data_IF_244935796181
#
_entry.id   IF_244935796181
#
_cell.length_a   1.000
_cell.length_b   1.000
_cell.length_c   1.000
_cell.angle_alpha   90.00
_cell.angle_beta   90.00
_cell.angle_gamma   90.00
#
_symmetry.space_group_name_H-M   'P 1'
#
loop_
_entity.id
_entity.type
_entity.pdbx_description
1 polymer ?
#
# COMPACT_ATOMS: atom_id res chain seq x y z
N UNK A 1 2.35 17.19 -0.63
CA UNK A 1 2.74 15.50 -0.05
C UNK A 1 3.03 15.12 -1.05
N UNK A 2 5.08 14.92 -0.74
CA UNK A 2 5.66 14.26 -1.76
C UNK A 2 5.29 12.94 -2.27
N UNK A 3 5.41 12.45 -3.58
CA UNK A 3 5.16 11.61 -3.91
C UNK A 3 6.05 10.08 -2.53
N UNK A 4 5.57 9.10 -2.81
CA UNK A 4 5.69 7.51 -1.39
C UNK A 4 7.30 7.28 -2.12
N UNK A 5 7.37 7.58 -3.34
CA UNK A 5 8.93 7.49 -4.12
C UNK A 5 9.08 8.60 -5.54
N UNK A 6 9.74 9.21 -5.54
CA UNK A 6 10.58 9.62 -6.72
C UNK A 6 12.00 9.70 -6.89
N UNK A 7 12.02 9.19 -8.06
CA UNK A 7 13.51 9.08 -8.18
C UNK A 7 13.85 8.04 -7.09
N UNK A 8 15.10 8.58 -6.55
CA UNK A 8 15.87 7.48 -5.79
C UNK A 8 15.37 7.96 -3.92
N UNK A 9 14.56 8.91 -4.46
CA UNK A 9 13.62 9.22 -2.30
C UNK A 9 12.34 8.23 -2.36
N UNK A 10 12.03 7.61 -1.24
CA UNK A 10 11.18 7.16 -0.78
C UNK A 10 10.94 7.96 0.34
N UNK A 11 9.46 7.84 1.25
CA UNK A 11 9.07 7.87 2.27
C UNK A 11 8.05 6.96 2.93
N UNK A 12 8.73 6.54 4.22
CA UNK A 12 8.27 5.17 5.14
C UNK A 12 8.21 5.17 5.98
N UNK A 13 7.24 4.22 6.86
CA UNK A 13 7.52 4.37 8.25
C UNK A 13 8.51 3.27 8.54
N UNK A 14 9.43 3.17 9.49
CA UNK A 14 10.25 1.89 10.54
C UNK A 14 9.81 1.71 11.72
N UNK A 15 9.68 0.79 11.32
CA UNK A 15 9.22 0.04 13.05
C UNK A 15 10.56 -0.01 14.29
N UNK A 16 10.67 0.30 15.24
CA UNK A 16 11.26 0.73 16.27
C UNK A 16 12.87 1.51 15.95
N UNK A 17 12.09 2.15 15.12
CA UNK A 17 13.35 3.15 14.57
C UNK A 17 13.63 4.42 15.26
N UNK A 18 13.52 4.33 16.61
CA UNK A 18 13.82 5.61 17.81
C UNK A 18 15.23 6.02 17.90
N UNK A 19 16.08 5.40 17.23
CA UNK A 19 17.36 5.37 17.45
C UNK A 19 17.92 6.28 16.24
N UNK A 20 17.00 5.53 14.93
CA UNK A 20 17.07 5.89 13.40
C UNK A 20 17.83 7.51 13.50
N UNK A 21 18.80 8.19 13.18
CA UNK A 21 18.97 9.60 12.76
C UNK A 21 20.00 9.67 11.21
N UNK A 22 19.45 10.91 10.54
CA UNK A 22 19.97 11.17 9.68
C UNK A 22 20.88 10.75 9.65
N UNK A 23 21.43 10.76 8.02
CA UNK A 23 22.77 10.28 7.61
C UNK A 23 23.17 8.77 7.36
N UNK A 24 22.13 7.82 8.80
CA UNK A 24 22.66 6.39 8.42
C UNK A 24 22.41 5.81 7.38
N UNK A 25 23.25 4.70 6.93
CA UNK A 25 22.55 3.74 5.79
C UNK A 25 22.23 2.77 6.73
N UNK A 26 21.29 2.37 5.77
CA UNK A 26 20.22 0.49 6.55
C UNK A 26 20.35 -0.57 5.03
N UNK A 27 21.05 -1.43 5.56
CA UNK A 27 21.36 -2.36 4.42
C UNK A 27 19.43 -2.95 4.80
N UNK A 28 18.90 -2.96 3.42
CA UNK A 28 17.76 -4.17 3.59
C UNK A 28 18.34 -5.67 3.46
N UNK A 29 17.69 -6.46 3.79
CA UNK A 29 16.89 -7.70 4.32
C UNK A 29 16.39 -8.59 3.55
N UNK A 30 16.27 -9.73 3.02
CA UNK A 30 15.26 -10.48 2.46
C UNK A 30 15.26 -11.70 3.02
N UNK A 31 14.31 -11.93 4.00
CA UNK A 31 14.69 -13.77 4.59
C UNK A 31 16.27 -13.43 5.47
N UNK A 32 15.88 -12.48 6.25
CA UNK A 32 17.02 -12.60 7.07
C UNK A 32 18.70 -12.58 6.17
N UNK A 33 18.67 -12.77 5.24
CA UNK A 33 19.92 -12.44 4.25
C UNK A 33 20.05 -10.92 3.64
N UNK A 34 21.05 -10.63 3.59
CA UNK A 34 21.70 -8.86 2.52
C UNK A 34 20.70 -8.95 1.83
N UNK A 35 20.33 -8.21 0.88
CA UNK A 35 19.92 -7.77 -0.64
C UNK A 35 21.19 -6.72 -0.55
N UNK A 36 21.60 -6.65 -1.83
CA UNK A 36 22.22 -5.40 -2.18
C UNK A 36 22.03 -3.95 -2.78
N UNK A 37 21.01 -3.39 -1.57
CA UNK A 37 20.30 -2.44 -1.74
C UNK A 37 20.44 -1.63 -0.14
N UNK A 38 20.77 -0.02 -0.34
CA UNK A 38 21.08 0.29 1.03
C UNK A 38 20.54 1.52 0.41
N UNK A 39 19.91 2.18 2.07
CA UNK A 39 19.32 3.39 1.97
C UNK A 39 20.01 4.64 2.98
N UNK A 40 20.00 5.41 2.39
CA UNK A 40 20.65 6.39 3.59
C UNK A 40 19.25 7.02 3.85
N UNK A 41 19.65 7.40 5.24
CA UNK A 41 17.95 8.26 6.46
C UNK A 41 18.21 9.91 6.52
N UNK A 42 17.73 10.45 5.15
CA UNK A 42 17.57 12.29 4.75
C UNK A 42 16.99 12.70 6.10
N UNK A 43 16.03 11.91 6.98
CA UNK A 43 15.67 12.39 8.35
C UNK A 43 14.28 11.78 8.19
N UNK A 44 13.39 12.32 9.03
CA UNK A 44 12.22 12.04 9.08
C UNK A 44 10.91 13.69 9.65
N UNK A 45 9.69 13.69 9.15
CA UNK A 45 9.00 14.41 9.20
C UNK A 45 8.17 13.87 9.90
N UNK A 46 7.54 14.58 11.31
CA UNK A 46 6.69 13.72 12.27
C UNK A 46 7.32 12.13 12.72
N UNK A 47 6.70 10.92 12.42
CA UNK A 47 6.67 9.75 11.79
C UNK A 47 6.96 9.01 10.85
N UNK A 48 7.39 10.02 9.54
CA UNK A 48 7.35 9.41 7.99
C UNK A 48 8.93 9.38 8.10
N UNK A 49 9.81 8.66 7.49
CA UNK A 49 11.31 8.84 7.87
C UNK A 49 11.27 8.98 6.03
N UNK A 50 12.26 9.90 5.32
CA UNK A 50 12.88 9.75 3.94
C UNK A 50 14.05 9.26 3.65
N UNK A 51 14.32 8.36 2.89
CA UNK A 51 15.37 7.78 2.54
C UNK A 51 15.28 7.73 1.20
N UNK A 52 17.05 7.51 0.73
CA UNK A 52 17.39 7.75 -0.58
C UNK A 52 18.45 6.62 -0.53
N UNK A 53 18.04 5.95 -2.14
CA UNK A 53 18.55 4.74 -2.55
C UNK A 53 19.67 5.51 -2.90
N UNK A 54 21.01 4.47 -2.13
CA UNK A 54 22.40 4.80 -2.27
C UNK A 54 22.85 3.98 -2.80
N UNK A 55 22.51 2.92 -2.93
CA UNK A 55 23.30 1.62 -3.69
C UNK A 55 22.06 0.57 -3.54
N UNK A 56 22.27 -0.49 -4.81
CA UNK A 56 21.20 -0.76 -5.80
C UNK A 56 20.60 -0.47 -6.86
N UNK A 57 19.48 -0.95 -8.13
CA UNK A 57 19.30 -0.45 -9.33
C UNK A 57 18.28 0.53 -9.18
N UNK A 58 17.02 0.68 -8.36
CA UNK A 58 16.02 1.08 -7.99
C UNK A 58 15.29 0.89 -6.60
N UNK A 59 14.21 1.80 -6.18
CA UNK A 59 13.28 0.98 -5.33
C UNK A 59 12.43 0.37 -5.78
N UNK A 60 11.57 0.45 -7.05
CA UNK A 60 10.91 -0.45 -7.63
C UNK A 60 11.79 -1.65 -7.37
N UNK A 61 12.87 -1.96 -8.10
CA UNK A 61 13.33 -2.76 -8.03
C UNK A 61 13.75 -3.69 -6.64
N UNK A 62 14.38 -2.79 -5.97
CA UNK A 62 14.10 -3.38 -4.26
C UNK A 62 12.98 -4.13 -3.49
N UNK A 63 11.83 -3.00 -3.87
CA UNK A 63 10.62 -3.60 -3.06
C UNK A 63 9.81 -5.03 -4.17
N UNK A 64 10.46 -5.06 -5.29
CA UNK A 64 10.20 -6.45 -6.00
C UNK A 64 11.06 -7.40 -5.59
N UNK A 65 12.02 -7.04 -5.06
CA UNK A 65 13.08 -8.27 -4.44
C UNK A 65 12.89 -8.84 -3.23
N UNK A 66 12.12 -7.57 -2.33
CA UNK A 66 12.63 -7.49 -0.95
C UNK A 66 10.63 -7.39 -0.44
N UNK A 67 10.43 -6.66 -1.15
CA UNK A 67 8.89 -6.33 -0.87
C UNK A 67 8.14 -7.16 -0.39
N UNK A 68 6.95 -7.46 0.68
CA UNK A 68 5.91 -8.31 1.12
C UNK A 68 4.67 -7.45 0.85
N UNK A 69 3.65 -8.35 0.16
CA UNK A 69 2.16 -7.96 0.11
C UNK A 69 1.94 -7.93 1.86
N UNK A 70 1.18 -6.03 1.47
CA UNK A 70 0.77 -5.62 2.66
C UNK A 70 -0.58 -6.56 3.08
N UNK A 71 -0.84 -7.37 3.22
CA UNK A 71 -2.24 -8.20 3.69
C UNK A 71 -2.64 -7.48 5.10
N UNK A 72 -3.99 -7.28 5.37
CA UNK A 72 -4.75 -6.76 6.19
C UNK A 72 -4.25 -7.69 7.50
N UNK A 73 -4.38 -7.58 8.85
CA UNK A 73 -4.22 -8.04 9.67
C UNK A 73 -5.38 -9.10 10.09
N UNK A 74 -6.27 -8.77 9.74
CA UNK A 74 -7.51 -10.08 9.75
C UNK A 74 -7.32 -10.77 8.54
N UNK A 75 -6.94 -10.74 7.53
CA UNK A 75 -5.99 -11.69 6.47
C UNK A 75 -5.45 -12.27 7.33
N UNK A 76 -4.50 -12.18 8.06
CA UNK A 76 -3.28 -12.58 8.27
C UNK A 76 -3.63 -13.62 9.75
N UNK A 77 -4.92 -13.01 10.47
CA UNK A 77 -5.18 -13.76 11.77
C UNK A 77 -5.79 -14.70 11.12
N UNK A 78 -6.71 -14.70 10.18
CA UNK A 78 -7.60 -16.00 9.70
C UNK A 78 -6.81 -17.06 9.29
N UNK A 79 -5.52 -16.66 8.56
CA UNK A 79 -4.51 -17.98 8.29
C UNK A 79 -3.84 -18.32 9.50
N UNK A 80 -3.63 -17.71 10.33
CA UNK A 80 -3.50 -17.97 11.77
C UNK A 80 -4.27 -19.37 12.33
N UNK A 81 -5.10 -18.78 12.48
CA UNK A 81 -6.61 -19.47 13.02
C UNK A 81 -6.23 -20.84 12.27
N UNK A 82 -6.39 -21.17 10.88
CA UNK A 82 -6.27 -22.27 9.89
C UNK A 82 -5.12 -23.29 9.38
N UNK A 83 -3.70 -22.18 10.47
CA UNK A 83 -2.87 -23.23 11.02
C UNK A 83 -1.84 -23.39 9.48
N UNK A 84 -2.03 -22.09 8.44
CA UNK A 84 -1.39 -21.26 7.41
C UNK A 84 -0.20 -20.95 8.05
N UNK A 85 0.59 -21.72 7.88
CA UNK A 85 2.33 -20.44 8.64
C UNK A 85 3.11 -19.67 7.11
N UNK A 86 3.18 -18.88 8.04
CA UNK A 86 3.74 -17.93 7.09
C UNK A 86 5.32 -17.94 6.54
N UNK A 87 5.53 -18.27 5.27
CA UNK A 87 6.35 -18.04 4.34
C UNK A 87 6.59 -18.61 2.74
N UNK A 88 5.91 -19.22 2.78
CA UNK A 88 5.76 -19.77 0.89
C UNK A 88 4.59 -19.00 0.22
N UNK A 89 4.05 -18.06 0.66
CA UNK A 89 2.77 -17.37 0.05
C UNK A 89 2.80 -16.17 -0.42
N UNK A 90 4.41 -14.84 -0.58
CA UNK A 90 3.60 -13.98 -0.98
C UNK A 90 3.46 -13.52 -2.46
N UNK A 91 4.21 -15.17 -3.96
CA UNK A 91 4.19 -15.00 -4.66
C UNK A 91 2.54 -15.11 -4.97
N UNK A 92 1.40 -15.37 -4.48
CA UNK A 92 0.15 -15.89 -4.44
C UNK A 92 -0.38 -14.67 -4.03
N UNK A 93 0.14 -14.26 -3.04
CA UNK A 93 -0.68 -13.28 -2.16
C UNK A 93 0.06 -11.75 -3.40
N UNK A 94 0.81 -11.52 -3.83
CA UNK A 94 0.87 -10.50 -4.94
C UNK A 94 0.06 -10.63 -5.82
N UNK A 95 -0.03 -11.81 -6.65
CA UNK A 95 -1.33 -11.96 -7.62
C UNK A 95 -3.06 -11.37 -7.63
N UNK A 96 -2.95 -12.10 -5.85
CA UNK A 96 -4.38 -12.20 -5.82
C UNK A 96 -5.05 -11.05 -4.79
N UNK A 97 -3.84 -10.22 -4.21
CA UNK A 97 -4.01 -8.87 -3.50
C UNK A 97 -4.17 -8.03 -4.29
N UNK A 98 -3.73 -7.70 -5.40
CA UNK A 98 -3.92 -6.90 -7.02
C UNK A 98 -5.37 -7.44 -7.34
N UNK A 99 -6.16 -6.61 -6.92
CA UNK A 99 -7.68 -6.05 -7.46
C UNK A 99 -7.89 -5.81 -8.77
N UNK A 100 -8.88 -5.84 -9.30
CA UNK A 100 -9.51 -5.63 -10.48
C UNK A 100 -9.64 -3.77 -10.47
N UNK A 101 -9.60 -3.16 -9.59
CA UNK A 101 -9.08 -1.86 -9.64
C UNK A 101 -8.01 -0.92 -9.84
N UNK A 102 -7.07 -2.01 -9.92
CA UNK A 102 -5.61 -1.17 -10.42
C UNK A 102 -5.76 -0.19 -11.23
N UNK A 103 -5.24 0.55 -11.51
CA UNK A 103 -5.48 1.86 -12.78
C UNK A 103 -3.86 1.20 -13.22
N UNK A 104 -4.10 1.03 -14.83
CA UNK A 104 -3.18 0.79 -15.54
C UNK A 104 -2.39 1.57 -15.83
N UNK A 105 -1.81 2.71 -15.45
CA UNK A 105 -1.42 3.73 -15.14
C UNK A 105 0.06 3.94 -14.36
N UNK A 106 0.15 3.09 -13.62
CA UNK A 106 1.79 3.17 -12.62
C UNK A 106 1.63 3.24 -11.61
N UNK A 107 0.14 4.29 -11.03
CA UNK A 107 0.33 4.33 -9.50
C UNK A 107 -0.05 3.30 -8.58
N UNK A 108 0.44 2.21 -8.27
CA UNK A 108 0.49 1.38 -7.58
C UNK A 108 -0.32 1.98 -5.69
N UNK A 109 -1.15 1.69 -5.72
CA UNK A 109 -1.82 1.49 -4.73
C UNK A 109 -1.22 0.86 -3.65
N UNK A 110 -0.81 1.61 -2.50
CA UNK A 110 0.20 0.71 -1.23
C UNK A 110 -0.61 -0.51 -0.59
N UNK A 111 -2.32 -0.05 -0.47
CA UNK A 111 -3.58 -1.31 -0.39
C UNK A 111 -4.11 -1.93 -0.96
N UNK A 112 -4.80 -2.59 -1.68
CA UNK A 112 -6.25 -2.73 -2.42
C UNK A 112 -7.20 -2.49 -1.58
N UNK A 113 -8.47 -1.89 -2.03
CA UNK A 113 -9.26 -2.02 -1.46
C UNK A 113 -9.87 -3.01 -1.02
N UNK A 114 -9.96 -3.44 0.10
CA UNK A 114 -10.30 -5.02 0.74
C UNK A 114 -11.67 -5.63 0.11
N UNK A 115 -12.86 -4.61 -0.15
CA UNK A 115 -14.16 -4.90 -0.34
C UNK A 115 -14.00 -5.42 -2.16
N UNK A 116 -13.16 -4.67 -2.71
CA UNK A 116 -12.75 -5.24 -4.23
C UNK A 116 -11.87 -6.45 -4.18
N UNK A 117 -11.96 -7.27 -3.65
CA UNK A 117 -11.16 -8.43 -3.23
C UNK A 117 -12.34 -9.42 -3.97
N UNK A 118 -13.68 -9.01 -3.56
CA UNK A 118 -14.87 -9.76 -3.81
C UNK A 118 -15.37 -9.82 -5.31
N UNK A 119 -14.84 -8.75 -6.09
CA UNK A 119 -15.31 -8.47 -7.68
C UNK A 119 -13.67 -9.15 -8.29
N UNK A 120 -14.66 -9.34 -9.52
CA UNK A 120 -13.82 -10.25 -10.58
C UNK A 120 -14.32 -9.71 -11.69
N UNK A 121 -13.11 -10.08 -12.80
CA UNK A 121 -13.52 -9.14 -14.37
C UNK A 121 -14.86 -9.42 -15.02
N UNK A 122 -14.74 -10.91 -15.08
CA UNK A 122 -16.39 -11.48 -15.35
C UNK A 122 -17.64 -11.13 -14.74
N UNK A 123 -17.39 -10.83 -13.20
CA UNK A 123 -18.19 -10.61 -12.34
C UNK A 123 -18.87 -9.25 -12.96
N UNK A 124 -17.80 -8.24 -12.87
CA UNK A 124 -18.07 -6.69 -13.45
C UNK A 124 -18.65 -6.89 -14.53
N UNK A 125 -18.57 -7.58 -15.66
CA UNK A 125 -18.76 -7.71 -16.86
C UNK A 125 -20.34 -8.28 -16.95
N UNK A 126 -20.75 -9.10 -16.04
CA UNK A 126 -21.98 -9.82 -15.60
C UNK A 126 -22.79 -8.45 -15.50
N UNK A 127 -22.58 -7.74 -13.93
CA UNK A 127 -23.41 -6.85 -13.78
C UNK A 127 -23.62 -5.86 -14.55
N UNK A 128 -22.29 -5.17 -15.54
CA UNK A 128 -22.62 -4.44 -16.73
C UNK A 128 -24.07 -5.11 -17.65
N UNK A 129 -23.56 -6.09 -17.65
CA UNK A 129 -24.94 -6.59 -18.58
C UNK A 129 -25.88 -6.84 -18.45
N UNK A 130 -26.46 -6.47 -16.68
CA UNK A 130 -27.66 -6.49 -16.58
C UNK A 130 -28.52 -5.03 -16.68
N UNK A 131 -27.70 -4.32 -17.41
CA UNK A 131 -27.40 -2.36 -17.38
C UNK A 131 -27.48 -1.59 -15.93
N UNK A 132 -26.40 -2.39 -15.21
CA UNK A 132 -26.24 -1.73 -14.07
C UNK A 132 -24.60 -0.98 -14.26
N UNK A 133 -24.81 0.80 -13.99
CA UNK A 133 -23.45 1.51 -14.45
C UNK A 133 -22.71 0.94 -13.21
N UNK A 134 -21.02 1.07 -13.68
CA UNK A 134 -20.58 0.87 -13.03
C UNK A 134 -19.50 2.57 -13.02
N UNK A 135 -19.34 3.48 -11.92
CA UNK A 135 -18.90 4.39 -11.74
C UNK A 135 -17.47 4.14 -10.92
N UNK A 136 -16.01 4.47 -11.54
CA UNK A 136 -15.03 4.77 -10.80
C UNK A 136 -14.70 5.89 -10.90
N UNK A 137 -14.09 5.50 -9.17
CA UNK A 137 -13.36 6.91 -8.16
C UNK A 137 -12.01 6.54 -7.89
N UNK A 138 -10.88 7.55 -7.69
CA UNK A 138 -9.91 7.24 -7.47
C UNK A 138 -9.77 7.68 -5.83
N UNK A 139 -8.92 6.85 -4.61
CA UNK A 139 -8.92 7.35 -3.66
C UNK A 139 -7.28 7.07 -3.03
N UNK A 140 -6.49 7.89 -3.17
CA UNK A 140 -4.81 8.17 -2.59
C UNK A 140 -5.14 7.21 -1.03
N UNK A 141 -4.56 6.39 -0.45
CA UNK A 141 -4.62 6.06 0.68
C UNK A 141 -3.10 6.61 0.78
N UNK A 142 -2.60 6.67 2.26
CA UNK A 142 -1.57 6.88 2.79
C UNK A 142 -1.29 5.57 3.74
N UNK A 143 0.21 5.95 3.70
CA UNK A 143 0.69 4.84 4.94
C UNK A 143 0.35 5.06 6.23
N UNK A 144 -0.75 6.49 6.67
CA UNK A 144 -1.67 6.02 7.44
C UNK A 144 -2.59 5.33 7.85
N UNK A 145 -3.19 4.82 6.88
CA UNK A 145 -4.17 3.61 6.83
C UNK A 145 -3.66 2.23 7.89
N UNK A 146 -2.36 2.32 7.45
CA UNK A 146 -1.66 1.09 8.35
C UNK A 146 -1.56 1.47 9.93
N UNK A 147 -1.46 2.56 10.28
CA UNK A 147 -1.64 2.52 12.02
C UNK A 147 -2.57 2.13 13.19
N UNK A 148 -2.35 1.37 13.73
CA UNK A 148 -3.41 0.81 14.77
C UNK A 148 -3.69 2.22 15.55
N UNK A 149 -5.04 1.94 16.02
CA UNK A 149 -6.13 3.18 16.40
C UNK A 149 -5.64 3.05 17.96
N UNK A 150 -4.50 3.75 18.58
CA UNK A 150 -4.37 3.63 19.83
C UNK A 150 -5.24 4.26 20.69
N UNK A 151 -6.31 5.47 20.30
CA UNK A 151 -7.00 6.32 21.11
C UNK A 151 -7.81 5.65 22.11
N UNK A 152 -8.30 6.03 23.06
CA UNK A 152 -9.23 4.73 23.90
C UNK A 152 -10.18 5.56 24.00
N UNK A 153 -10.83 6.42 23.04
CA UNK A 153 -12.43 6.87 22.69
C UNK A 153 -11.95 6.81 21.07
N UNK A 154 -13.23 6.66 20.37
CA UNK A 154 -12.57 6.99 18.83
C UNK A 154 -12.79 8.39 18.26
N UNK A 155 -13.42 9.17 19.02
CA UNK A 155 -13.22 10.61 18.56
C UNK A 155 -12.38 11.19 18.85
N UNK A 156 -11.73 10.66 19.92
CA UNK A 156 -9.80 11.16 20.23
C UNK A 156 -8.95 10.74 19.06
N UNK A 157 -9.35 9.73 18.16
CA UNK A 157 -7.95 9.31 17.13
C UNK A 157 -8.21 9.98 15.65
N UNK A 158 -6.50 10.56 15.83
CA UNK A 158 -6.60 12.01 14.61
C UNK A 158 -6.13 10.63 13.67
N UNK A 159 -7.44 10.87 12.81
CA UNK A 159 -7.29 10.41 11.17
C UNK A 159 -6.43 11.44 10.07
N UNK A 160 -5.98 10.58 9.66
CA UNK A 160 -4.83 11.07 8.52
C UNK A 160 -5.88 11.78 7.58
N UNK A 161 -5.89 12.69 6.44
CA UNK A 161 -6.71 13.45 5.30
C UNK A 161 -6.49 12.05 4.37
N UNK A 162 -6.93 11.49 3.41
CA UNK A 162 -6.79 11.05 2.34
C UNK A 162 -7.08 12.25 1.20
N UNK A 163 -6.75 11.81 0.06
CA UNK A 163 -7.37 12.37 -1.37
C UNK A 163 -7.85 11.76 -2.56
N UNK A 164 -8.78 12.26 -2.98
CA UNK A 164 -10.08 11.20 -3.73
C UNK A 164 -10.21 12.21 -5.16
N UNK A 165 -10.29 11.35 -6.50
CA UNK A 165 -10.47 12.33 -7.45
C UNK A 165 -11.50 11.63 -7.70
N UNK A 166 -12.80 12.42 -8.23
CA UNK A 166 -13.56 12.25 -9.20
C UNK A 166 -13.95 12.95 -10.33
N UNK A 167 -14.04 12.21 -11.72
CA UNK A 167 -13.47 12.98 -12.45
C UNK A 167 -15.45 12.90 -13.15
N UNK A 168 -15.29 14.12 -13.76
CA UNK A 168 -16.21 14.74 -14.25
C UNK A 168 -17.42 13.93 -15.20
N UNK A 169 -16.95 12.89 -15.42
CA UNK A 169 -17.92 11.90 -16.37
C UNK A 169 -18.69 11.43 -15.16
N UNK A 170 -18.09 10.82 -14.35
CA UNK A 170 -18.30 9.93 -12.99
C UNK A 170 -19.25 10.89 -12.02
N UNK A 171 -19.10 12.23 -11.93
CA UNK A 171 -19.84 12.83 -11.60
C UNK A 171 -21.09 13.21 -11.87
N UNK A 172 -21.33 13.52 -13.61
CA UNK A 172 -22.48 13.49 -14.77
C UNK A 172 -23.37 12.58 -13.85
N UNK A 173 -22.83 11.10 -14.64
CA UNK A 173 -23.64 10.03 -14.16
C UNK A 173 -24.28 9.95 -13.21
N UNK A 174 -23.95 10.31 -11.80
CA UNK A 174 -24.35 10.24 -10.45
C UNK A 174 -25.34 11.23 -10.38
N UNK A 175 -25.40 12.29 -11.15
CA UNK A 175 -26.34 13.31 -11.11
C UNK A 175 -27.46 12.95 -12.15
N UNK A 176 -27.11 11.79 -12.91
CA UNK A 176 -28.49 11.49 -13.65
C UNK A 176 -29.41 10.58 -12.97
N UNK A 177 -29.06 10.09 -11.77
CA UNK A 177 -30.32 9.33 -10.75
C UNK A 177 -30.74 10.37 -10.30
#
# INVERSE_FOLDING_TARGET
>A
MLPYAAGDELSCYLRNARRIRAGQRLALLCDEEPVDVVFEVLGRDAEVFRLRLVEGDSIDAALERAGRTPLPPYILGARRERGEEDDFIDRADRDWYHTVFEHAAGQRSVAAPTAGLHFTKALLESIRGKGVEIIEIELEVGPGTFKPVTATHLADHPMHHERYRVEREALASLEAV
#
